data_IF_501745783273
#
_entry.id   IF_501745783273
#
_cell.length_a   1.000
_cell.length_b   1.000
_cell.length_c   1.000
_cell.angle_alpha   90.00
_cell.angle_beta   90.00
_cell.angle_gamma   90.00
#
_symmetry.space_group_name_H-M   'P 1'
#
loop_
_entity.id
_entity.type
_entity.pdbx_description
1 polymer ?
#
# COMPACT_ATOMS: atom_id res chain seq x y z
N UNK A 1 10.88 -42.77 -5.62
CA UNK A 1 11.94 -41.77 -5.04
C UNK A 1 11.54 -39.98 -5.74
N UNK A 2 11.29 -39.81 -4.36
CA UNK A 2 10.63 -38.07 -4.02
C UNK A 2 12.03 -37.22 -4.04
N UNK A 3 11.94 -36.39 -4.89
CA UNK A 3 12.78 -35.19 -5.06
C UNK A 3 12.74 -34.37 -3.54
N UNK A 4 14.45 -34.36 -3.49
CA UNK A 4 14.33 -33.24 -2.13
C UNK A 4 14.15 -32.11 -2.52
N UNK A 5 13.43 -31.16 -2.14
CA UNK A 5 13.19 -30.15 -2.79
C UNK A 5 14.27 -29.54 -1.81
N UNK A 6 15.45 -29.02 -2.08
CA UNK A 6 16.77 -28.26 -1.79
C UNK A 6 16.08 -27.29 -1.15
N UNK A 7 15.87 -27.09 0.61
CA UNK A 7 15.81 -25.53 1.54
C UNK A 7 16.98 -24.61 0.65
N UNK A 8 15.90 -23.30 1.11
CA UNK A 8 16.96 -22.03 1.37
C UNK A 8 18.26 -22.37 1.92
N UNK A 9 19.55 -21.63 1.79
CA UNK A 9 20.10 -21.40 2.60
C UNK A 9 20.24 -20.66 3.75
N UNK A 10 20.78 -21.00 5.21
CA UNK A 10 20.81 -19.65 6.12
C UNK A 10 21.77 -19.28 5.74
N UNK A 11 21.70 -17.90 5.75
CA UNK A 11 22.85 -16.91 5.43
C UNK A 11 24.57 -17.51 4.93
N UNK A 12 23.86 -18.21 3.40
CA UNK A 12 24.85 -18.97 3.04
C UNK A 12 25.33 -20.48 3.66
N UNK A 13 24.43 -20.71 4.17
CA UNK A 13 25.23 -21.97 5.38
C UNK A 13 23.74 -23.51 4.33
N UNK A 14 24.23 -24.05 4.08
CA UNK A 14 23.14 -25.51 3.50
C UNK A 14 22.38 -25.57 4.97
N UNK A 15 20.91 -25.88 5.05
CA UNK A 15 20.20 -26.00 5.91
C UNK A 15 20.53 -27.30 7.03
N UNK A 16 20.88 -28.40 6.03
CA UNK A 16 21.54 -29.81 6.55
C UNK A 16 22.42 -29.73 7.29
N UNK A 17 23.58 -28.44 7.38
CA UNK A 17 24.25 -28.48 8.44
C UNK A 17 24.60 -28.00 9.70
N UNK A 18 22.86 -27.54 9.58
CA UNK A 18 22.24 -26.67 11.01
C UNK A 18 21.93 -27.83 11.95
N UNK A 19 22.03 -27.91 13.53
CA UNK A 19 21.04 -28.36 14.25
C UNK A 19 20.37 -27.80 14.71
N UNK A 20 18.86 -27.26 14.37
CA UNK A 20 17.98 -26.48 14.56
C UNK A 20 16.80 -27.35 14.50
N UNK A 21 16.13 -28.04 15.26
CA UNK A 21 14.39 -28.08 14.49
C UNK A 21 13.37 -28.63 15.69
N UNK A 22 12.50 -28.76 15.46
CA UNK A 22 12.01 -28.80 16.48
C UNK A 22 11.83 -30.20 16.88
N UNK A 23 11.64 -30.81 17.88
CA UNK A 23 11.56 -32.40 18.80
C UNK A 23 10.06 -32.66 19.54
N UNK A 24 8.87 -32.76 19.01
CA UNK A 24 7.93 -33.11 19.57
C UNK A 24 7.49 -34.57 20.73
N UNK A 25 7.60 -34.81 21.99
CA UNK A 25 6.62 -35.49 22.86
C UNK A 25 5.24 -35.60 22.98
N UNK A 26 5.12 -36.80 21.93
CA UNK A 26 3.92 -37.70 22.39
C UNK A 26 3.05 -37.04 23.24
N UNK A 27 3.61 -38.05 23.86
CA UNK A 27 2.75 -38.39 25.88
C UNK A 27 2.53 -36.69 26.06
N UNK A 28 3.31 -35.81 26.16
CA UNK A 28 2.81 -34.60 26.85
C UNK A 28 1.87 -33.99 25.42
N UNK A 29 2.35 -34.02 24.18
CA UNK A 29 0.92 -33.33 23.15
C UNK A 29 -0.31 -33.54 23.16
N UNK A 30 -1.14 -32.49 23.45
CA UNK A 30 -2.49 -32.37 23.77
C UNK A 30 -3.20 -32.43 22.15
N UNK A 31 -2.63 -32.23 21.28
CA UNK A 31 -3.31 -32.31 19.85
C UNK A 31 -4.26 -30.56 19.76
N UNK A 32 -3.44 -29.79 20.37
CA UNK A 32 -4.06 -28.40 20.61
C UNK A 32 -3.81 -27.62 18.82
N UNK A 33 -3.26 -27.83 18.33
CA UNK A 33 -2.76 -27.03 17.15
C UNK A 33 -2.41 -25.58 16.68
N UNK A 34 -2.02 -25.42 18.29
CA UNK A 34 -1.37 -24.17 17.96
C UNK A 34 -0.18 -23.70 17.16
N UNK A 35 0.31 -25.02 17.46
CA UNK A 35 1.72 -24.89 16.63
C UNK A 35 1.82 -24.90 15.27
N UNK A 36 0.71 -25.75 15.00
CA UNK A 36 0.48 -25.66 14.03
C UNK A 36 0.22 -24.93 12.50
N UNK A 37 -0.87 -23.73 13.35
CA UNK A 37 -1.38 -22.05 12.84
C UNK A 37 -0.28 -21.32 13.15
N UNK A 38 0.26 -21.46 14.44
CA UNK A 38 1.08 -20.43 14.28
C UNK A 38 2.56 -20.52 13.85
N UNK A 39 2.72 -21.69 13.63
CA UNK A 39 4.19 -21.45 12.15
C UNK A 39 3.86 -21.17 10.59
N UNK A 40 4.47 -20.13 10.72
CA UNK A 40 4.38 -19.52 9.31
C UNK A 40 4.94 -20.11 8.44
N UNK A 41 6.04 -21.47 8.38
CA UNK A 41 6.61 -22.10 7.66
C UNK A 41 6.30 -23.64 7.61
N UNK A 42 5.22 -23.77 7.94
CA UNK A 42 4.43 -25.15 7.49
C UNK A 42 5.49 -25.96 7.71
N UNK A 43 6.27 -26.54 9.12
CA UNK A 43 6.74 -27.55 9.91
C UNK A 43 5.86 -28.80 10.40
N UNK A 44 4.73 -28.29 10.36
CA UNK A 44 4.14 -29.28 11.78
C UNK A 44 2.94 -29.84 10.73
N UNK A 45 2.45 -30.55 10.57
CA UNK A 45 1.04 -31.90 10.53
C UNK A 45 0.65 -32.21 11.46
N UNK A 46 -1.44 -32.18 11.67
CA UNK A 46 -1.96 -33.68 12.47
C UNK A 46 -1.86 -34.44 12.21
N UNK A 47 -1.02 -35.73 12.91
CA UNK A 47 -1.52 -36.97 12.62
C UNK A 47 -2.01 -37.46 13.88
N UNK A 48 -2.67 -38.05 13.75
CA UNK A 48 -3.53 -39.42 14.99
C UNK A 48 -3.78 -38.44 16.36
N UNK A 49 -4.35 -37.29 16.47
CA UNK A 49 -4.23 -36.28 17.47
C UNK A 49 -3.20 -35.68 17.82
N UNK A 50 -1.65 -36.29 17.23
CA UNK A 50 -0.40 -34.99 18.03
C UNK A 50 -0.19 -34.41 16.83
N UNK A 51 0.37 -33.48 16.88
CA UNK A 51 1.77 -32.72 16.21
C UNK A 51 2.47 -33.40 15.60
N UNK A 52 2.96 -33.40 14.29
CA UNK A 52 4.19 -34.11 13.86
C UNK A 52 5.00 -33.22 13.07
N UNK A 53 6.49 -33.17 13.22
CA UNK A 53 7.85 -31.96 12.49
C UNK A 53 7.65 -32.98 11.12
N UNK A 54 6.91 -32.86 10.07
CA UNK A 54 6.81 -33.34 8.97
C UNK A 54 7.91 -32.77 7.83
N UNK A 55 8.42 -31.08 8.26
CA UNK A 55 9.67 -30.53 7.62
C UNK A 55 10.48 -29.57 9.15
N UNK A 56 11.13 -30.82 9.56
CA UNK A 56 11.81 -30.07 10.30
C UNK A 56 12.53 -28.81 10.30
N UNK A 57 13.22 -29.26 8.59
CA UNK A 57 14.58 -28.76 8.01
C UNK A 57 13.99 -27.04 7.81
N UNK A 58 12.47 -27.25 7.21
CA UNK A 58 11.99 -25.95 7.21
C UNK A 58 12.08 -24.99 8.18
N UNK A 59 12.53 -25.23 9.22
CA UNK A 59 11.94 -24.46 10.71
C UNK A 59 13.19 -23.55 10.48
N UNK A 60 12.68 -22.12 11.03
CA UNK A 60 13.62 -20.99 11.11
C UNK A 60 14.83 -20.99 12.17
N UNK A 61 15.94 -21.00 11.35
CA UNK A 61 17.18 -21.06 12.74
C UNK A 61 17.00 -20.05 13.88
N UNK A 62 16.82 -20.77 15.19
CA UNK A 62 16.76 -19.67 15.78
C UNK A 62 15.61 -19.74 16.73
N UNK A 63 14.44 -19.61 16.31
CA UNK A 63 13.26 -19.33 15.90
C UNK A 63 12.24 -20.87 17.03
N UNK A 64 11.80 -20.24 18.30
CA UNK A 64 11.35 -21.24 19.44
C UNK A 64 9.57 -21.25 19.65
N UNK A 65 8.97 -20.15 18.66
CA UNK A 65 7.82 -19.82 19.15
C UNK A 65 6.90 -20.62 19.52
N UNK A 66 6.95 -21.69 18.72
CA UNK A 66 5.72 -23.10 18.80
C UNK A 66 6.53 -23.68 20.29
N UNK A 67 7.48 -23.73 20.79
CA UNK A 67 7.78 -24.38 21.75
C UNK A 67 6.97 -23.41 23.04
N UNK A 68 7.25 -21.72 23.28
CA UNK A 68 6.78 -20.75 23.81
C UNK A 68 5.29 -21.08 24.10
N UNK A 69 4.84 -20.95 23.17
CA UNK A 69 3.09 -21.08 23.42
C UNK A 69 2.39 -22.27 23.17
N UNK A 70 3.17 -23.65 23.60
CA UNK A 70 2.98 -24.50 24.29
C UNK A 70 2.33 -24.97 24.99
N UNK A 71 0.96 -25.52 25.72
CA UNK A 71 0.84 -25.26 26.78
C UNK A 71 1.46 -26.33 27.73
N UNK A 72 1.58 -27.45 26.95
CA UNK A 72 2.28 -28.61 27.55
C UNK A 72 3.47 -28.84 27.69
N UNK A 73 4.37 -27.88 27.21
CA UNK A 73 5.41 -27.73 27.04
C UNK A 73 6.60 -29.05 26.18
N UNK A 74 5.22 -29.62 25.28
CA UNK A 74 5.19 -31.01 24.17
C UNK A 74 6.87 -30.68 23.20
N UNK A 75 7.09 -29.44 22.87
CA UNK A 75 8.18 -29.09 22.00
C UNK A 75 9.24 -28.75 22.37
N UNK A 76 10.31 -29.28 21.93
CA UNK A 76 11.97 -29.21 22.24
C UNK A 76 12.71 -28.77 21.29
N UNK A 77 13.63 -27.94 21.62
CA UNK A 77 14.84 -27.63 20.85
C UNK A 77 15.91 -27.52 20.98
N UNK A 78 17.38 -27.82 20.81
CA UNK A 78 18.74 -27.62 20.70
C UNK A 78 18.56 -26.80 21.80
N UNK A 79 20.71 -26.29 22.02
CA UNK A 79 20.42 -25.36 23.03
C UNK A 79 21.11 -24.42 21.65
N UNK A 80 20.49 -22.65 21.66
CA UNK A 80 21.36 -21.99 21.11
C UNK A 80 22.81 -22.50 21.00
N UNK A 81 23.68 -22.69 22.21
CA UNK A 81 24.91 -22.63 22.32
C UNK A 81 25.48 -22.97 20.45
N UNK A 82 24.78 -24.30 20.44
CA UNK A 82 25.21 -24.99 18.98
C UNK A 82 25.09 -23.85 18.14
N UNK A 83 24.16 -23.28 17.44
CA UNK A 83 23.87 -21.96 16.82
C UNK A 83 25.05 -21.29 16.49
N UNK A 84 25.16 -20.17 17.90
CA UNK A 84 25.89 -19.56 18.12
C UNK A 84 27.34 -19.83 18.50
N UNK A 85 27.98 -21.27 18.38
CA UNK A 85 29.51 -21.31 17.99
C UNK A 85 29.25 -21.94 15.96
N UNK A 86 27.97 -22.16 15.24
CA UNK A 86 28.15 -22.01 14.28
C UNK A 86 28.24 -20.64 13.11
N UNK A 87 27.67 -19.74 14.32
CA UNK A 87 27.82 -18.18 13.87
C UNK A 87 29.00 -17.70 13.77
N UNK A 88 29.95 -18.02 14.75
CA UNK A 88 31.52 -17.96 14.81
C UNK A 88 32.37 -18.21 14.22
N UNK A 89 32.09 -19.69 13.92
CA UNK A 89 32.64 -20.71 13.07
C UNK A 89 32.41 -20.05 11.12
N UNK A 90 31.51 -19.82 11.35
CA UNK A 90 31.16 -19.66 9.58
C UNK A 90 31.29 -17.81 9.37
N UNK A 91 31.44 -17.06 10.28
CA UNK A 91 31.67 -16.02 10.30
C UNK A 91 30.17 -15.19 10.00
N UNK A 92 29.06 -15.45 10.34
CA UNK A 92 27.62 -14.88 9.50
C UNK A 92 27.79 -13.78 9.48
N UNK A 93 27.98 -12.84 10.50
CA UNK A 93 28.03 -11.68 11.03
C UNK A 93 28.68 -10.67 9.23
N UNK A 94 29.54 -11.62 8.69
CA UNK A 94 29.92 -10.45 7.67
C UNK A 94 29.17 -10.90 6.51
N UNK A 95 28.36 -11.95 6.10
CA UNK A 95 27.25 -11.79 5.21
C UNK A 95 26.17 -10.82 6.01
N UNK A 96 25.64 -11.02 7.18
CA UNK A 96 24.93 -10.54 7.80
C UNK A 96 24.59 -9.00 7.30
N UNK A 97 25.80 -8.59 7.91
CA UNK A 97 26.24 -7.06 7.46
C UNK A 97 25.78 -7.04 6.18
N UNK A 98 26.44 -7.60 4.96
CA UNK A 98 26.20 -7.60 3.48
C UNK A 98 25.09 -7.31 2.65
N UNK A 99 24.50 -8.36 3.55
CA UNK A 99 22.82 -8.71 3.58
C UNK A 99 21.58 -7.62 3.81
N UNK A 100 21.80 -6.90 5.13
CA UNK A 100 21.26 -5.61 5.43
C UNK A 100 21.83 -4.09 4.88
N UNK A 101 22.69 -4.31 4.47
CA UNK A 101 23.46 -3.20 3.68
C UNK A 101 22.51 -3.07 2.30
N UNK A 102 22.45 -4.12 1.83
CA UNK A 102 21.10 -4.60 0.41
C UNK A 102 20.04 -4.29 0.85
N UNK A 103 19.58 -4.75 1.70
CA UNK A 103 18.28 -4.26 2.53
C UNK A 103 17.61 -2.87 2.40
N UNK A 104 18.88 -2.15 3.61
CA UNK A 104 18.64 -0.32 3.47
C UNK A 104 18.77 -0.12 2.33
N UNK A 105 19.67 -0.22 0.79
CA UNK A 105 19.81 0.10 -0.06
C UNK A 105 18.48 0.22 -1.08
N UNK A 106 17.36 -0.97 -1.18
CA UNK A 106 16.40 -1.20 -1.74
C UNK A 106 15.04 -0.55 -0.65
N UNK A 107 15.33 -0.03 0.63
CA UNK A 107 14.37 0.82 1.41
C UNK A 107 14.45 2.13 0.95
N UNK A 108 15.67 2.31 0.97
CA UNK A 108 15.96 3.51 0.14
C UNK A 108 15.74 4.30 -1.14
N UNK A 109 15.70 3.28 -1.96
CA UNK A 109 14.98 3.23 -3.18
C UNK A 109 13.26 3.36 -3.09
N UNK A 110 13.02 2.43 -2.39
CA UNK A 110 11.32 3.03 -2.20
C UNK A 110 11.06 3.80 -1.65
N UNK A 111 11.63 4.42 -0.65
CA UNK A 111 10.83 5.22 -0.20
C UNK A 111 11.37 6.83 -1.04
N UNK A 112 12.59 6.93 -1.39
CA UNK A 112 12.48 7.70 -2.40
C UNK A 112 12.03 7.85 -3.78
N UNK A 113 11.58 6.62 -4.22
CA UNK A 113 9.76 6.74 -5.32
C UNK A 113 8.78 7.32 -4.93
N UNK A 114 8.58 6.68 -3.07
CA UNK A 114 7.01 7.25 -3.01
C UNK A 114 7.34 8.82 -2.62
N UNK A 115 8.11 8.99 -2.05
CA UNK A 115 8.48 11.02 -1.87
C UNK A 115 8.65 11.35 -3.22
N UNK A 116 9.14 11.18 -4.51
CA UNK A 116 8.62 11.61 -5.55
C UNK A 116 7.43 11.87 -6.08
N UNK A 117 6.40 10.68 -5.56
CA UNK A 117 5.49 10.58 -6.13
C UNK A 117 4.23 11.52 -5.12
N UNK A 118 4.90 11.31 -4.17
CA UNK A 118 3.76 12.63 -3.02
C UNK A 118 4.51 13.78 -3.67
N UNK A 119 5.32 14.37 -3.89
CA UNK A 119 5.65 15.58 -4.18
C UNK A 119 4.66 15.87 -5.75
N UNK A 120 4.89 14.68 -6.44
CA UNK A 120 3.79 14.93 -7.69
C UNK A 120 1.99 14.79 -7.29
N UNK A 121 1.98 14.06 -6.92
CA UNK A 121 0.77 13.91 -5.76
C UNK A 121 -0.09 15.38 -5.44
N UNK A 122 0.69 16.50 -5.09
CA UNK A 122 0.24 17.46 -4.31
C UNK A 122 0.13 18.58 -5.19
N UNK A 123 0.44 18.36 -6.83
CA UNK A 123 0.30 19.69 -7.71
C UNK A 123 -1.40 18.59 -8.17
N UNK A 124 -1.85 18.89 -7.85
CA UNK A 124 -3.24 18.56 -8.43
C UNK A 124 -3.62 20.06 -9.90
N UNK A 125 -3.11 19.20 -10.58
CA UNK A 125 -3.28 19.55 -12.02
C UNK A 125 -4.65 20.10 -12.71
N UNK A 126 -5.60 19.47 -12.40
CA UNK A 126 -6.80 19.40 -12.45
C UNK A 126 -7.74 19.47 -11.53
N UNK A 127 -8.72 19.96 -11.85
CA UNK A 127 -10.20 19.97 -10.09
C UNK A 127 -10.95 20.10 -11.39
N UNK A 128 -12.08 19.27 -10.05
CA UNK A 128 -13.85 19.26 -11.27
C UNK A 128 -14.32 20.26 -10.25
N UNK A 129 -14.98 21.04 -10.97
CA UNK A 129 -15.72 21.78 -10.03
C UNK A 129 -17.50 21.92 -10.58
N UNK A 130 -17.78 22.15 -9.33
CA UNK A 130 -19.46 22.14 -9.69
C UNK A 130 -20.75 23.65 -9.15
N UNK A 131 -21.27 23.88 -10.04
CA UNK A 131 -21.81 25.14 -10.49
C UNK A 131 -23.53 24.79 -10.72
N UNK A 132 -24.16 25.45 -9.42
CA UNK A 132 -25.90 25.55 -9.69
C UNK A 132 -25.91 26.98 -9.86
N UNK A 133 -27.44 27.54 -10.46
CA UNK A 133 -27.61 28.48 -10.74
C UNK A 133 -28.51 28.52 -12.17
N UNK A 134 -28.81 30.29 -12.37
CA UNK A 134 -29.40 30.42 -13.69
C UNK A 134 -28.58 31.23 -14.57
N UNK A 135 -28.00 29.86 -15.29
CA UNK A 135 -27.63 30.67 -16.38
C UNK A 135 -27.85 31.38 -17.65
N UNK A 136 -28.96 32.39 -17.54
CA UNK A 136 -29.76 33.27 -18.19
C UNK A 136 -28.46 33.55 -19.16
N UNK A 137 -28.73 33.89 -20.25
CA UNK A 137 -27.92 34.55 -21.31
C UNK A 137 -26.28 34.58 -21.57
N UNK A 138 -26.24 33.00 -21.01
CA UNK A 138 -24.75 32.41 -21.34
C UNK A 138 -23.27 33.45 -21.26
N UNK A 139 -23.51 34.43 -20.33
CA UNK A 139 -22.75 35.63 -19.56
C UNK A 139 -22.00 35.05 -19.06
N UNK A 140 -22.20 33.63 -18.11
CA UNK A 140 -20.83 33.39 -17.32
C UNK A 140 -19.69 32.40 -18.28
N UNK A 141 -20.29 31.45 -19.48
CA UNK A 141 -19.43 31.18 -20.30
C UNK A 141 -18.48 31.91 -20.81
N UNK A 142 -19.01 33.53 -21.23
CA UNK A 142 -17.99 34.20 -22.29
C UNK A 142 -17.00 35.19 -20.78
N UNK A 143 -17.40 35.03 -19.29
CA UNK A 143 -16.38 35.39 -18.43
C UNK A 143 -15.40 34.31 -18.33
N UNK A 144 -15.72 32.77 -18.52
CA UNK A 144 -14.71 31.76 -18.12
C UNK A 144 -13.82 31.88 -19.23
N UNK A 145 -14.19 31.59 -20.41
CA UNK A 145 -13.25 32.20 -21.60
C UNK A 145 -12.17 33.29 -20.98
N UNK A 146 -12.73 34.16 -21.35
CA UNK A 146 -11.97 35.69 -20.80
C UNK A 146 -11.12 35.60 -19.53
N UNK A 147 -11.45 34.36 -18.90
CA UNK A 147 -10.79 34.21 -17.34
C UNK A 147 -9.46 33.19 -17.85
N UNK A 148 -9.58 32.20 -18.39
CA UNK A 148 -8.55 31.07 -19.10
C UNK A 148 -7.63 31.90 -20.74
N UNK A 149 -7.97 33.11 -21.07
CA UNK A 149 -7.41 33.83 -22.25
C UNK A 149 -5.57 34.25 -21.91
N UNK A 150 -5.24 33.48 -22.59
CA UNK A 150 -3.45 34.11 -22.48
C UNK A 150 -2.98 33.40 -20.79
N UNK A 151 -3.79 32.40 -20.11
CA UNK A 151 -3.44 31.46 -19.10
C UNK A 151 -3.02 30.32 -19.48
N UNK A 152 -2.13 29.46 -18.80
CA UNK A 152 -1.91 28.26 -18.79
C UNK A 152 -2.70 27.06 -17.68
N UNK A 153 -4.36 27.63 -18.17
CA UNK A 153 -5.06 26.69 -18.09
C UNK A 153 -6.41 26.77 -19.01
N UNK A 154 -6.85 25.62 -18.61
CA UNK A 154 -8.18 25.36 -19.78
C UNK A 154 -9.28 24.49 -19.08
N UNK A 155 -10.78 25.09 -19.75
CA UNK A 155 -11.68 24.57 -19.30
C UNK A 155 -12.51 22.99 -20.04
N UNK A 156 -12.45 21.81 -19.27
CA UNK A 156 -12.59 20.91 -20.19
C UNK A 156 -13.83 20.13 -19.74
N UNK A 157 -14.37 19.11 -20.53
CA UNK A 157 -15.59 17.99 -20.28
C UNK A 157 -16.45 19.32 -18.93
N UNK A 158 -17.28 20.50 -20.31
CA UNK A 158 -17.86 21.51 -19.86
C UNK A 158 -19.45 20.72 -20.21
N UNK A 159 -20.03 20.31 -19.17
CA UNK A 159 -21.86 19.66 -19.07
C UNK A 159 -22.65 21.39 -18.51
N UNK A 160 -23.48 21.54 -19.47
CA UNK A 160 -24.78 22.31 -18.87
C UNK A 160 -26.25 21.38 -18.84
N UNK A 161 -27.03 21.06 -17.71
CA UNK A 161 -28.00 20.20 -17.16
C UNK A 161 -28.70 20.94 -16.46
N UNK A 162 -30.11 21.35 -18.03
CA UNK A 162 -30.81 22.39 -17.66
C UNK A 162 -32.67 21.41 -17.47
N UNK A 163 -33.06 21.67 -16.49
CA UNK A 163 -34.26 21.03 -15.98
C UNK A 163 -35.25 20.98 -17.47
N UNK A 164 -35.57 21.59 -18.42
CA UNK A 164 -36.76 21.50 -19.50
C UNK A 164 -35.80 23.02 -20.43
N UNK A 165 -36.25 22.37 -21.95
CA UNK A 165 -35.94 23.56 -22.60
C UNK A 165 -36.62 24.76 -22.48
N UNK A 166 -37.97 24.60 -21.97
CA UNK A 166 -38.85 26.27 -21.78
C UNK A 166 -38.02 26.84 -20.39
N UNK A 167 -37.74 26.16 -19.53
CA UNK A 167 -36.80 26.38 -18.17
C UNK A 167 -35.55 27.18 -18.49
N UNK A 168 -34.71 26.76 -19.09
CA UNK A 168 -33.07 27.28 -20.08
C UNK A 168 -33.81 28.72 -20.28
N UNK A 169 -34.91 29.05 -21.04
CA UNK A 169 -35.23 30.69 -21.50
C UNK A 169 -35.79 31.43 -19.58
N UNK A 170 -36.37 30.67 -19.23
CA UNK A 170 -37.49 31.04 -18.23
C UNK A 170 -36.59 31.49 -16.71
N UNK A 171 -35.11 30.97 -16.86
CA UNK A 171 -33.97 31.41 -15.30
C UNK A 171 -34.56 30.34 -14.13
N UNK A 172 -34.51 28.86 -14.74
CA UNK A 172 -34.86 27.91 -14.40
C UNK A 172 -33.45 27.45 -13.44
N UNK A 173 -33.07 27.25 -12.34
CA UNK A 173 -32.32 26.49 -11.99
C UNK A 173 -31.32 25.28 -12.70
N UNK A 174 -30.28 25.30 -13.31
CA UNK A 174 -29.72 24.10 -14.09
C UNK A 174 -28.27 24.52 -13.19
N UNK A 175 -28.02 22.92 -13.91
CA UNK A 175 -26.20 22.65 -13.15
C UNK A 175 -25.22 22.55 -14.15
N UNK A 176 -24.23 23.07 -13.90
CA UNK A 176 -22.89 23.20 -14.88
C UNK A 176 -21.65 22.78 -14.16
N UNK A 177 -21.38 21.26 -14.67
CA UNK A 177 -20.25 20.61 -14.18
C UNK A 177 -18.71 21.35 -15.55
N UNK A 178 -17.84 21.34 -14.90
CA UNK A 178 -16.58 21.59 -15.80
C UNK A 178 -15.39 20.98 -14.85
N UNK A 179 -13.99 20.89 -15.21
CA UNK A 179 -12.91 20.76 -15.25
C UNK A 179 -12.04 21.68 -15.76
N UNK A 180 -11.46 22.40 -14.67
CA UNK A 180 -10.18 23.21 -14.82
C UNK A 180 -9.34 22.09 -14.93
N UNK A 181 -8.54 22.38 -16.00
CA UNK A 181 -6.96 21.67 -16.10
C UNK A 181 -5.55 22.65 -16.48
N UNK A 182 -4.24 22.32 -15.89
CA UNK A 182 -3.21 23.40 -16.00
C UNK A 182 -2.75 22.25 -17.37
N UNK A 183 -2.36 23.09 -18.91
CA UNK A 183 -1.06 22.95 -19.75
C UNK A 183 -0.13 22.69 -19.59
N UNK A 184 0.41 23.04 -18.51
CA UNK A 184 2.02 23.38 -17.61
C UNK A 184 2.12 22.59 -17.11
N UNK A 185 1.24 21.66 -16.36
CA UNK A 185 1.41 21.03 -15.34
C UNK A 185 1.53 22.08 -13.80
N UNK A 186 1.21 22.98 -14.04
CA UNK A 186 0.95 23.69 -12.81
C UNK A 186 -0.36 23.80 -11.52
N UNK A 187 -0.25 23.69 -10.97
CA UNK A 187 -1.30 23.85 -9.63
C UNK A 187 -2.09 24.50 -10.18
N UNK A 188 -3.65 23.74 -10.07
CA UNK A 188 -4.50 24.45 -10.27
C UNK A 188 -5.12 25.52 -8.86
N UNK A 189 -4.99 25.28 -8.02
CA UNK A 189 -5.38 25.59 -6.41
C UNK A 189 -5.60 27.03 -6.87
N UNK A 190 -5.20 28.41 -7.17
CA UNK A 190 -4.66 29.59 -7.24
C UNK A 190 -5.89 29.89 -8.20
N UNK A 191 -6.07 29.38 -9.47
CA UNK A 191 -6.35 29.60 -10.43
C UNK A 191 -8.13 28.71 -9.97
N UNK A 192 -8.45 28.30 -8.85
CA UNK A 192 -9.78 27.41 -8.35
C UNK A 192 -10.13 29.03 -7.52
N UNK A 193 -9.31 29.57 -6.85
CA UNK A 193 -9.64 30.79 -5.70
C UNK A 193 -10.25 32.16 -6.94
N UNK A 194 -9.84 32.29 -8.40
CA UNK A 194 -10.20 33.29 -9.31
C UNK A 194 -11.78 32.58 -9.73
N UNK A 195 -11.83 31.39 -10.47
CA UNK A 195 -13.30 30.54 -10.81
C UNK A 195 -14.12 30.82 -9.73
N UNK A 196 -14.18 30.58 -7.81
CA UNK A 196 -14.96 30.38 -7.22
C UNK A 196 -15.34 31.70 -6.92
N UNK A 197 -14.71 32.83 -7.12
CA UNK A 197 -14.84 34.38 -7.13
C UNK A 197 -15.58 35.14 -8.71
N UNK A 198 -15.20 33.74 -9.45
CA UNK A 198 -15.93 34.81 -10.80
C UNK A 198 -17.65 34.04 -10.68
N UNK A 199 -17.65 33.03 -10.18
CA UNK A 199 -18.94 31.97 -9.80
C UNK A 199 -19.62 33.21 -9.05
N UNK A 200 -19.34 33.58 -7.93
CA UNK A 200 -20.13 34.65 -7.10
C UNK A 200 -20.34 35.57 -7.48
N UNK A 201 -19.32 36.37 -8.59
CA UNK A 201 -19.97 37.60 -9.20
C UNK A 201 -20.55 37.64 -10.51
N UNK A 202 -20.80 36.21 -10.50
CA UNK A 202 -21.88 35.85 -11.70
C UNK A 202 -23.81 35.72 -10.86
N UNK A 203 -23.89 35.85 -9.39
CA UNK A 203 -24.08 35.33 -8.41
C UNK A 203 -24.93 34.08 -8.65
N UNK A 204 -24.44 32.75 -9.06
CA UNK A 204 -24.68 31.70 -9.05
C UNK A 204 -24.03 31.10 -7.62
N UNK A 205 -23.84 29.66 -7.68
CA UNK A 205 -24.01 28.84 -6.28
C UNK A 205 -22.75 27.58 -6.50
N UNK A 206 -21.49 28.35 -6.36
CA UNK A 206 -20.21 26.72 -6.18
C UNK A 206 -20.63 26.08 -5.26
N UNK A 207 -20.71 24.94 -6.11
CA UNK A 207 -21.52 23.86 -5.25
C UNK A 207 -20.10 22.64 -4.54
N UNK A 208 -19.36 22.04 -5.18
CA UNK A 208 -18.23 21.94 -4.79
C UNK A 208 -17.06 22.01 -5.85
N UNK A 209 -16.00 21.42 -5.16
CA UNK A 209 -14.56 21.45 -5.71
C UNK A 209 -14.02 20.09 -5.26
N UNK A 210 -13.37 19.52 -6.69
CA UNK A 210 -12.47 18.15 -6.88
C UNK A 210 -11.58 17.87 -7.19
N UNK A 211 -10.07 18.13 -6.66
CA UNK A 211 -8.91 18.18 -7.20
C UNK A 211 -8.68 16.49 -7.39
N UNK A 212 -8.78 16.51 -8.97
CA UNK A 212 -8.26 15.47 -10.19
C UNK A 212 -6.30 15.32 -10.00
#
# INVERSE_FOLDING_TARGET
>A
MSETKKKAPWHGIPREEIPWYPTIDPETCIGCQLCYVTCGRNVYEMQEAHAVAVDPMNCAVGCSTCANICPTNAISFPSLDAIWKLERERQIFRTVKKEAQGKHDREAALKAREEAQKTLEHVSTRAKVEVAGEFGEKRFLVRLEQLIENRPFDIVNLRLEVPTVKGAKQKAPSYLTFEVTSEQQKEVGPFLAEVKKLVHDAGLVYVSEQRL
#
